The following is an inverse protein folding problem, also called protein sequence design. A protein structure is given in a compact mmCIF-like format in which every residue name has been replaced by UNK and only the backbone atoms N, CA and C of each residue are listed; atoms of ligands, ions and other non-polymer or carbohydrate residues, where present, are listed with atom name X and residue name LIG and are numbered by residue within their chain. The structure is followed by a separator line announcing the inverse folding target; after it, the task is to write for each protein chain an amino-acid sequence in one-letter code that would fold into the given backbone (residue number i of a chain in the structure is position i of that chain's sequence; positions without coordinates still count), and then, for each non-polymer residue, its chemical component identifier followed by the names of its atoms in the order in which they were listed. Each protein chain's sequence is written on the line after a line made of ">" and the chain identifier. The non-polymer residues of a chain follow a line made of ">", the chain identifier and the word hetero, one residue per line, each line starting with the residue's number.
data_IF_264828685286
#
_entry.id   IF_264828685286
#
_cell.length_a   1.000
_cell.length_b   1.000
_cell.length_c   1.000
_cell.angle_alpha   90.00
_cell.angle_beta   90.00
_cell.angle_gamma   90.00
#
_symmetry.space_group_name_H-M   'P 1'
#
loop_
_entity.id
_entity.type
_entity.pdbx_description
1 polymer ?
#
# COMPACT_ATOMS: atom_id res chain seq x y z
N UNK A 1 0.70 22.26 -20.05
CA UNK A 1 -0.38 21.19 -20.25
C UNK A 1 -0.70 20.32 -19.47
N UNK A 2 -1.85 20.24 -19.15
CA UNK A 2 -1.84 18.86 -18.37
C UNK A 2 -1.93 17.75 -19.03
N UNK A 3 -1.24 16.58 -19.14
CA UNK A 3 -1.00 15.63 -20.12
C UNK A 3 -2.49 14.61 -19.80
N UNK A 4 -3.18 14.00 -20.75
CA UNK A 4 -3.62 12.70 -20.35
C UNK A 4 -3.38 12.06 -19.07
N UNK A 5 -2.25 11.70 -18.84
CA UNK A 5 -1.53 10.86 -18.06
C UNK A 5 -1.60 11.45 -16.17
N UNK A 6 -1.97 12.79 -16.58
CA UNK A 6 -1.70 13.20 -14.98
C UNK A 6 -2.81 12.95 -14.58
N UNK A 7 -3.71 13.14 -15.09
CA UNK A 7 -5.66 12.66 -14.94
C UNK A 7 -5.44 11.33 -14.76
N UNK A 8 -5.30 10.53 -15.48
CA UNK A 8 -5.55 9.00 -15.40
C UNK A 8 -4.59 8.70 -13.74
N UNK A 9 -3.33 9.56 -13.46
CA UNK A 9 -2.77 8.99 -12.27
C UNK A 9 -3.78 9.95 -10.98
N UNK A 10 -4.55 11.22 -11.28
CA UNK A 10 -4.85 11.44 -10.61
C UNK A 10 -6.33 10.40 -10.07
N UNK A 11 -7.06 10.05 -11.22
CA UNK A 11 -8.27 9.04 -11.23
C UNK A 11 -7.36 7.52 -10.29
N UNK A 12 -6.45 7.13 -10.77
CA UNK A 12 -6.20 6.11 -9.95
C UNK A 12 -5.62 6.46 -8.14
N UNK A 13 -5.11 7.34 -7.94
CA UNK A 13 -5.22 8.09 -6.34
C UNK A 13 -6.33 8.20 -5.99
N UNK A 14 -7.59 8.30 -6.61
CA UNK A 14 -8.50 8.37 -6.05
C UNK A 14 -8.88 7.24 -5.67
N UNK A 15 -8.92 6.38 -6.51
CA UNK A 15 -9.39 4.93 -6.03
C UNK A 15 -8.41 4.65 -5.21
N UNK A 16 -7.45 4.64 -4.91
CA UNK A 16 -6.25 3.87 -4.04
C UNK A 16 -6.91 4.62 -2.37
N UNK A 17 -7.13 6.23 -2.19
CA UNK A 17 -7.85 6.66 -1.22
C UNK A 17 -9.34 5.98 -1.18
N UNK A 18 -10.25 6.01 -1.75
CA UNK A 18 -11.30 5.37 -1.61
C UNK A 18 -10.96 4.35 -0.61
N UNK A 19 -10.28 3.36 -1.37
CA UNK A 19 -10.24 2.04 -0.59
C UNK A 19 -9.23 1.94 0.66
N UNK A 20 -8.15 2.93 1.19
CA UNK A 20 -8.33 3.72 2.19
C UNK A 20 -9.18 3.79 3.24
N UNK A 21 -10.58 4.79 2.62
CA UNK A 21 -11.34 5.09 3.49
C UNK A 21 -12.27 4.20 4.01
N UNK A 22 -12.43 3.24 2.93
CA UNK A 22 -13.64 1.98 3.22
C UNK A 22 -13.03 0.98 4.05
N UNK A 23 -11.36 1.15 3.49
CA UNK A 23 -10.79 -0.50 4.88
C UNK A 23 -10.61 0.47 6.00
N UNK A 24 -10.62 1.79 6.47
CA UNK A 24 -10.81 2.76 7.25
C UNK A 24 -11.93 2.13 8.62
N UNK A 25 -13.40 2.58 7.27
CA UNK A 25 -14.45 2.27 8.29
C UNK A 25 -14.74 1.02 8.74
N UNK A 26 -14.64 0.04 8.08
CA UNK A 26 -15.54 -1.34 7.74
C UNK A 26 -14.06 -2.42 8.75
N UNK A 27 -12.88 -1.79 9.18
CA UNK A 27 -11.88 -2.44 10.29
C UNK A 27 -12.21 -2.09 11.04
N UNK A 28 -12.83 -0.51 11.67
CA UNK A 28 -13.04 0.07 12.91
C UNK A 28 -11.27 0.15 13.82
N UNK A 29 -10.47 0.90 12.31
CA UNK A 29 -9.19 0.64 13.02
C UNK A 29 -8.91 2.49 13.12
N UNK A 30 -7.94 2.44 13.72
CA UNK A 30 -7.25 4.06 13.93
C UNK A 30 -7.19 4.30 13.30
N UNK A 31 -5.94 4.22 11.98
CA UNK A 31 -5.76 4.78 10.47
C UNK A 31 -4.84 3.79 9.93
N UNK A 32 -5.23 3.93 8.69
CA UNK A 32 -5.05 2.94 7.32
C UNK A 32 -3.29 3.73 6.71
N UNK A 33 -2.35 3.42 6.54
CA UNK A 33 -1.20 3.72 5.09
C UNK A 33 -1.18 2.58 4.55
N UNK A 34 -1.08 3.17 3.53
CA UNK A 34 -0.61 2.36 1.80
C UNK A 34 0.41 3.50 2.02
N UNK A 35 2.00 2.78 1.70
CA UNK A 35 3.53 3.14 1.39
C UNK A 35 3.63 2.20 0.09
N UNK A 36 4.80 2.84 -0.69
CA UNK A 36 5.47 1.90 -1.51
C UNK A 36 6.54 1.40 -1.00
N UNK A 37 7.05 0.54 -1.43
CA UNK A 37 8.12 -0.26 -1.26
C UNK A 37 9.58 0.60 -0.51
N UNK A 38 9.61 1.55 -1.03
CA UNK A 38 10.67 2.68 -1.01
C UNK A 38 10.65 3.59 0.05
N UNK A 39 9.43 3.48 0.81
CA UNK A 39 9.09 3.93 1.94
C UNK A 39 8.23 4.82 2.20
N UNK A 40 7.82 6.21 1.05
CA UNK A 40 6.86 7.14 0.65
C UNK A 40 5.35 6.85 0.69
N UNK A 41 4.83 7.61 1.68
CA UNK A 41 3.31 7.26 1.38
C UNK A 41 2.71 7.82 0.18
N UNK A 42 1.71 6.85 0.17
CA UNK A 42 0.60 7.19 -1.49
C UNK A 42 -0.52 7.48 -1.10
N UNK A 43 -0.88 7.11 0.09
CA UNK A 43 -2.77 7.15 0.83
C UNK A 43 -2.84 7.24 2.43
N UNK A 44 -3.11 7.65 2.83
CA UNK A 44 -3.86 7.51 3.74
C UNK A 44 -5.19 7.72 4.64
N UNK A 45 -5.78 7.15 5.99
CA UNK A 45 -6.78 7.68 6.40
C UNK A 45 -7.07 7.37 7.84
N UNK A 46 -8.11 7.98 8.38
CA UNK A 46 -7.74 7.85 9.83
C UNK A 46 -7.54 9.17 10.14
N UNK A 47 -7.50 8.77 12.10
CA UNK A 47 -6.72 9.72 12.59
C UNK A 47 -5.16 9.64 12.44
N UNK A 48 -4.18 9.99 11.57
CA UNK A 48 -2.85 10.27 11.28
C UNK A 48 -2.53 11.50 12.30
N UNK A 49 -3.35 12.74 12.73
CA UNK A 49 -2.68 13.94 12.85
C UNK A 49 -1.80 13.78 13.94
N UNK A 50 -1.78 12.77 15.07
CA UNK A 50 -0.73 12.83 16.22
C UNK A 50 0.68 11.52 15.66
N UNK A 51 0.14 11.10 14.44
CA UNK A 51 1.48 10.09 13.76
C UNK A 51 3.01 11.20 13.16
N UNK A 52 3.62 10.69 12.92
CA UNK A 52 5.22 10.93 12.11
C UNK A 52 5.00 10.07 11.38
N UNK A 53 3.80 9.99 9.87
CA UNK A 53 3.21 9.45 8.98
C UNK A 53 4.64 8.95 8.12
N UNK A 54 5.77 10.06 7.36
CA UNK A 54 6.71 10.07 7.03
C UNK A 54 7.89 9.07 7.93
N UNK A 55 8.28 9.37 8.87
CA UNK A 55 9.00 8.27 9.67
C UNK A 55 8.43 7.01 9.63
N UNK A 56 7.20 6.54 9.84
CA UNK A 56 6.44 5.11 9.96
C UNK A 56 6.42 4.65 8.92
N UNK A 57 6.45 5.85 7.74
CA UNK A 57 6.22 5.00 6.33
C UNK A 57 7.53 4.16 5.99
N UNK A 58 8.96 5.21 6.29
CA UNK A 58 10.22 4.37 6.12
C UNK A 58 10.33 3.38 6.99
N UNK A 59 9.76 3.37 8.46
CA UNK A 59 10.12 2.58 9.16
C UNK A 59 9.56 1.20 8.48
N UNK A 60 8.17 1.28 8.20
CA UNK A 60 7.58 0.04 7.59
C UNK A 60 8.08 -0.63 6.34
N UNK A 61 8.22 0.11 5.35
CA UNK A 61 9.40 -0.11 4.64
C UNK A 61 10.41 -1.15 4.94
N UNK A 62 11.25 -0.43 5.68
CA UNK A 62 12.73 -0.63 5.93
C UNK A 62 12.28 -2.43 7.09
N UNK A 63 11.27 -2.41 7.60
CA UNK A 63 10.83 -3.83 8.16
C UNK A 63 10.48 -4.58 6.84
N UNK A 64 9.52 -4.51 6.21
CA UNK A 64 9.72 -5.59 5.52
C UNK A 64 10.52 -5.79 4.65
N UNK A 65 11.71 -4.89 3.75
CA UNK A 65 12.41 -5.52 3.12
C UNK A 65 13.49 -6.46 4.62
N UNK A 66 13.35 -5.78 5.43
CA UNK A 66 14.36 -7.03 6.57
C UNK A 66 13.59 -8.21 6.26
N UNK A 67 13.03 -8.47 6.68
CA UNK A 67 11.67 -9.27 6.87
C UNK A 67 11.84 -10.51 5.46
N UNK A 68 11.84 -9.45 4.04
CA UNK A 68 11.97 -10.58 2.81
C UNK A 68 13.16 -10.71 3.06
N UNK A 69 14.52 -10.77 3.49
CA UNK A 69 15.56 -10.98 3.29
C UNK A 69 15.49 -12.36 4.54
N UNK A 70 14.78 -12.35 5.80
CA UNK A 70 14.35 -13.60 6.32
C UNK A 70 13.50 -14.28 5.70
N UNK A 71 12.64 -14.60 4.62
CA UNK A 71 11.92 -15.20 4.30
C UNK A 71 12.74 -15.86 3.03
N UNK A 72 13.57 -15.49 2.18
CA UNK A 72 14.80 -15.67 1.75
C UNK A 72 15.43 -16.58 2.20
N UNK A 73 15.96 -16.78 3.53
CA UNK A 73 16.46 -18.38 4.45
C UNK A 73 15.80 -19.15 4.58
N UNK A 74 14.54 -18.75 4.62
CA UNK A 74 13.04 -19.68 4.98
C UNK A 74 13.47 -20.06 3.43
N UNK A 75 13.44 -20.32 2.11
CA UNK A 75 13.29 -20.02 1.17
C UNK A 75 11.71 -20.29 0.97
N UNK A 76 11.18 -19.26 1.64
CA UNK A 76 9.93 -18.01 1.46
C UNK A 76 9.75 -17.63 0.33
N UNK A 77 8.79 -17.19 -0.53
CA UNK A 77 8.99 -16.09 -1.50
C UNK A 77 8.91 -14.56 -0.99
N UNK A 78 8.16 -14.75 0.17
CA UNK A 78 7.40 -13.53 0.84
C UNK A 78 6.75 -13.68 2.31
N UNK A 79 6.48 -13.09 3.06
CA UNK A 79 5.54 -13.13 4.11
C UNK A 79 5.03 -12.05 3.64
N UNK A 80 3.48 -12.54 3.49
CA UNK A 80 2.15 -11.61 3.11
C UNK A 80 1.56 -10.86 4.14
N UNK A 81 1.48 -11.31 5.51
CA UNK A 81 1.34 -10.30 6.50
C UNK A 81 1.77 -10.79 7.22
N UNK A 82 1.69 -9.62 8.27
CA UNK A 82 2.63 -9.43 9.48
C UNK A 82 1.51 -9.02 10.44
N UNK A 83 1.83 -9.26 11.87
CA UNK A 83 1.42 -9.16 12.67
C UNK A 83 1.98 -8.16 14.28
N UNK A 84 1.87 -6.93 14.69
CA UNK A 84 2.61 -6.65 15.54
C UNK A 84 1.82 -6.63 16.79
N UNK A 85 1.52 -6.90 17.99
CA UNK A 85 0.81 -6.56 19.03
C UNK A 85 1.45 -5.69 20.07
N UNK A 86 1.00 -4.44 20.35
CA UNK A 86 1.45 -3.53 20.90
C UNK A 86 0.21 -3.42 22.20
N UNK A 87 0.68 -3.03 23.70
CA UNK A 87 0.08 -2.65 24.50
C UNK A 87 -1.52 -1.65 24.50
N UNK A 88 -1.27 -0.56 23.67
CA UNK A 88 -2.51 0.29 23.65
C UNK A 88 -2.68 0.14 22.14
N UNK A 89 -1.59 0.01 20.93
CA UNK A 89 -1.90 -0.02 19.57
C UNK A 89 -1.10 -1.31 18.91
N UNK A 90 -1.45 -1.87 17.97
CA UNK A 90 -1.31 -2.92 17.80
C UNK A 90 -1.21 -2.60 15.75
N UNK A 91 -0.23 -3.57 15.19
CA UNK A 91 -0.16 -3.06 13.75
C UNK A 91 -0.51 -4.04 13.09
N UNK A 92 -0.85 -4.39 11.86
CA UNK A 92 -1.19 -5.30 10.80
C UNK A 92 -0.83 -4.79 9.49
N UNK A 93 0.64 -5.57 8.82
CA UNK A 93 1.18 -4.79 7.78
C UNK A 93 0.86 -6.29 6.35
N UNK A 94 0.01 -6.15 5.58
CA UNK A 94 0.31 -6.71 4.60
C UNK A 94 0.93 -6.16 3.08
N UNK A 95 1.50 -6.94 2.45
CA UNK A 95 2.43 -6.67 1.53
C UNK A 95 1.51 -7.16 -0.25
N UNK A 96 0.94 -6.15 -0.36
CA UNK A 96 0.58 -6.07 -2.07
C UNK A 96 1.85 -6.08 -3.00
N UNK A 97 1.30 -6.05 -4.32
CA UNK A 97 1.81 -6.04 -5.66
C UNK A 97 3.17 -5.49 -5.74
N UNK A 98 2.42 -4.23 -5.00
CA UNK A 98 3.50 -3.05 -5.57
C UNK A 98 3.23 -2.30 -4.09
N UNK A 99 2.51 -2.67 -3.20
CA UNK A 99 2.68 -1.74 -2.08
C UNK A 99 2.55 -2.34 -0.80
N UNK A 100 2.49 -1.54 0.30
CA UNK A 100 2.69 -2.05 1.53
C UNK A 100 1.48 -1.73 2.56
N UNK A 101 0.01 -2.45 2.78
CA UNK A 101 -1.16 -2.04 3.86
C UNK A 101 -0.51 -2.31 5.02
N UNK A 102 -0.67 -0.87 5.70
CA UNK A 102 -0.42 -0.71 6.65
C UNK A 102 -1.98 -0.16 7.71
N UNK A 103 -2.34 -1.04 8.82
CA UNK A 103 -3.66 -1.11 9.41
C UNK A 103 -3.12 -1.12 11.01
N UNK A 104 -3.38 0.65 11.74
CA UNK A 104 -3.25 0.42 13.14
C UNK A 104 -4.55 0.78 13.95
N UNK A 105 -4.35 -0.22 14.85
CA UNK A 105 -5.79 -0.35 15.54
C UNK A 105 -5.91 -0.90 16.72
N UNK A 106 -6.83 -0.39 17.73
CA UNK A 106 -6.23 -1.15 19.18
C UNK A 106 -7.98 -1.83 19.22
N UNK A 107 -7.88 -1.88 20.51
CA UNK A 107 -9.22 -2.48 21.00
C UNK A 107 -10.47 -2.41 20.77
N UNK A 108 -10.72 -1.46 20.28
CA UNK A 108 -12.22 -0.98 19.00
C UNK A 108 -12.29 -2.00 18.14
N UNK A 109 -11.28 -2.86 17.70
CA UNK A 109 -11.20 -3.96 16.15
C UNK A 109 -10.88 -4.96 16.75
N UNK A 110 -10.10 -6.00 16.07
CA UNK A 110 -9.87 -6.89 16.17
C UNK A 110 -8.98 -7.53 14.79
N UNK A 111 -7.61 -8.43 15.32
CA UNK A 111 -7.19 -8.91 14.52
C UNK A 111 -8.00 -9.71 13.63
N UNK A 112 -8.83 -10.46 13.75
CA UNK A 112 -9.74 -11.16 12.86
C UNK A 112 -10.24 -10.15 11.81
N UNK A 113 -10.86 -9.06 12.54
CA UNK A 113 -11.96 -8.26 11.43
C UNK A 113 -10.80 -7.79 10.60
N UNK A 114 -9.64 -7.13 10.89
CA UNK A 114 -8.84 -6.20 10.32
C UNK A 114 -8.57 -7.54 9.51
N UNK A 115 -7.68 -8.63 9.54
CA UNK A 115 -7.20 -9.36 8.24
C UNK A 115 -8.82 -9.88 7.29
N UNK A 116 -9.47 -10.16 7.63
CA UNK A 116 -10.79 -10.06 6.97
C UNK A 116 -10.97 -9.09 5.59
N UNK A 117 -10.66 -7.88 6.81
CA UNK A 117 -11.23 -6.51 5.53
C UNK A 117 -9.87 -5.94 4.92
N UNK A 118 -8.84 -6.31 5.53
CA UNK A 118 -7.36 -6.11 4.87
C UNK A 118 -7.28 -7.01 3.84
N UNK A 119 -7.83 -8.43 3.41
CA UNK A 119 -7.43 -9.05 2.15
C UNK A 119 -8.26 -8.73 1.36
N UNK A 120 -9.26 -8.38 1.39
CA UNK A 120 -10.59 -7.85 0.52
C UNK A 120 -9.50 -5.94 -0.15
N UNK A 121 -8.95 -5.70 0.38
CA UNK A 121 -8.45 -4.26 0.11
C UNK A 121 -7.64 -4.02 -0.45
N UNK A 122 -6.87 -5.66 -0.05
CA UNK A 122 -5.53 -5.57 -0.80
C UNK A 122 -6.16 -5.87 -2.34
N UNK A 123 -6.82 -7.04 -2.39
CA UNK A 123 -7.67 -7.33 -3.88
C UNK A 123 -7.87 -6.00 -4.33
N UNK A 124 -8.44 -5.09 -3.90
CA UNK A 124 -8.59 -4.08 -4.51
C UNK A 124 -7.84 -3.05 -5.14
N UNK A 125 -6.92 -3.16 -4.21
CA UNK A 125 -5.82 -2.14 -5.05
C UNK A 125 -4.88 -2.81 -5.64
N UNK A 126 -4.78 -4.34 -5.91
CA UNK A 126 -4.03 -5.18 -6.86
C UNK A 126 -4.83 -4.67 -7.96
N UNK A 127 -6.24 -4.48 -8.33
CA UNK A 127 -7.14 -4.37 -9.26
C UNK A 127 -6.05 -2.64 -9.96
N UNK A 128 -6.47 -1.55 -8.99
CA UNK A 128 -6.28 -0.38 -9.10
C UNK A 128 -4.19 -0.20 -10.09
N UNK A 129 -3.57 -0.91 -9.22
CA UNK A 129 -2.29 -0.96 -9.73
C UNK A 129 -2.23 -1.42 -10.83
N UNK A 130 -3.01 -2.82 -11.48
CA UNK A 130 -3.06 -3.36 -12.61
C UNK A 130 -3.64 -2.41 -13.31
N UNK A 131 -4.55 -1.67 -13.59
CA UNK A 131 -5.36 -0.69 -14.34
C UNK A 131 -4.27 0.29 -14.75
N UNK A 132 -3.60 0.79 -13.61
CA UNK A 132 -2.60 1.89 -13.72
C UNK A 132 -1.30 1.07 -15.07
N UNK A 133 -0.85 -0.07 -14.49
CA UNK A 133 -0.03 -0.51 -15.76
C UNK A 133 -0.13 -0.75 -17.12
N UNK A 134 -1.62 -1.02 -17.19
CA UNK A 134 -2.41 -0.97 -18.41
C UNK A 134 -2.34 0.14 -19.17
N UNK A 135 -2.94 1.33 -18.57
CA UNK A 135 -2.92 2.46 -18.96
C UNK A 135 -1.56 2.84 -19.08
N UNK A 136 -0.54 2.91 -18.05
CA UNK A 136 0.55 3.25 -18.72
C UNK A 136 1.11 2.66 -20.03
N UNK A 137 1.28 1.15 -19.91
CA UNK A 137 1.30 0.61 -21.69
C UNK A 137 0.65 1.25 -22.57
N UNK A 138 -0.41 1.64 -22.18
CA UNK A 138 -1.52 1.72 -23.65
C UNK A 138 -1.33 3.50 -23.81
N UNK A 139 -0.87 4.04 -22.64
CA UNK A 139 -0.99 5.68 -22.92
C UNK A 139 0.52 6.25 -23.55
N UNK A 140 1.43 5.94 -23.29
CA UNK A 140 2.65 6.26 -23.57
C UNK A 140 2.74 5.74 -24.92
N UNK A 141 3.12 6.78 -25.83
CA UNK A 141 3.29 6.42 -26.90
C UNK A 141 4.62 6.63 -27.88
N UNK A 142 5.06 5.53 -26.23
CA UNK A 142 6.69 5.15 -26.35
C UNK A 142 6.42 3.83 -27.15
N UNK A 143 6.42 3.59 -28.61
CA UNK A 143 6.43 2.16 -29.58
C UNK A 143 7.05 1.37 -29.13
N UNK A 144 8.64 1.80 -28.07
CA UNK A 144 8.84 0.65 -28.08
C UNK A 144 9.07 -0.17 -26.13
N UNK A 145 7.63 0.17 -25.92
CA UNK A 145 7.63 -0.49 -24.76
C UNK A 145 8.17 -1.63 -24.06
N UNK A 146 9.56 -1.45 -24.11
CA UNK A 146 9.46 -2.74 -23.05
C UNK A 146 9.06 -3.15 -22.04
N UNK A 147 9.47 -4.26 -21.05
CA UNK A 147 8.60 -4.71 -20.42
C UNK A 147 8.69 -3.13 -19.55
N UNK A 148 7.12 -2.77 -18.45
CA UNK A 148 7.43 -1.81 -17.39
C UNK A 148 7.73 -2.49 -16.24
N UNK A 149 8.62 -1.89 -15.72
CA UNK A 149 8.85 -2.34 -14.59
C UNK A 149 8.42 -2.09 -13.34
N UNK A 150 8.59 -2.96 -12.45
CA UNK A 150 8.04 -2.13 -10.66
C UNK A 150 8.47 -0.70 -10.18
N UNK A 151 9.96 -1.01 -10.65
CA UNK A 151 10.75 0.17 -10.38
C UNK A 151 9.96 1.46 -11.11
N UNK A 152 9.74 1.58 -12.53
CA UNK A 152 8.51 2.28 -13.24
C UNK A 152 7.48 2.98 -12.76
N UNK A 153 6.80 1.62 -12.30
CA UNK A 153 5.54 1.89 -11.67
C UNK A 153 5.67 2.74 -10.51
N UNK A 154 6.50 2.40 -9.60
CA UNK A 154 6.88 2.75 -8.14
C UNK A 154 7.34 4.70 -8.42
N UNK A 155 7.98 4.64 -9.42
CA UNK A 155 8.22 6.04 -9.98
C UNK A 155 7.30 6.85 -9.96
N UNK A 156 6.03 6.50 -10.62
CA UNK A 156 5.22 7.49 -10.73
C UNK A 156 4.39 7.73 -9.39
N UNK A 157 4.28 6.88 -8.22
CA UNK A 157 4.24 7.39 -7.07
C UNK A 157 5.30 8.14 -5.82
N UNK A 158 5.84 8.65 -6.68
CA UNK A 158 7.12 9.37 -5.91
C UNK A 158 7.39 10.64 -6.22
N UNK A 159 6.52 11.33 -6.85
CA UNK A 159 6.88 13.00 -6.93
C UNK A 159 6.23 13.57 -5.43
#
# INVERSE_FOLDING_TARGET
>A
MGTPSVVMFEEEQQQIQAVCDRLHRDSNAIAILVINKDGQEIAHAGDTDHLDVTSLSSLFAGNVAATGGIAKLLSEKEFSGQFHEGEKTSIHMSVAQRAILVVLFDTRSSLGLVRLRVKKAADDLNKVFDALVKKVASGSNAPMLGEISDDDIDNLFND
#
